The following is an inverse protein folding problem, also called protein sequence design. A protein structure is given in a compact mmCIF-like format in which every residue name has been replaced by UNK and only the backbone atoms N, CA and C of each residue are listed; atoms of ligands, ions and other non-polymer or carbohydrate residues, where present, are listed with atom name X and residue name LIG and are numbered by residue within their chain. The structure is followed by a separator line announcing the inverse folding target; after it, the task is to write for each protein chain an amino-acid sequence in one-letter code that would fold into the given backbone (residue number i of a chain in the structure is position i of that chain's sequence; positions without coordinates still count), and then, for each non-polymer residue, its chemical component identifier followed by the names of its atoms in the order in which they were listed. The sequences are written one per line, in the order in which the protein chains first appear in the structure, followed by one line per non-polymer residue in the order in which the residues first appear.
data_IF_298118641551
#
_entry.id   IF_298118641551
#
_cell.length_a   1.000
_cell.length_b   1.000
_cell.length_c   1.000
_cell.angle_alpha   90.00
_cell.angle_beta   90.00
_cell.angle_gamma   90.00
#
_symmetry.space_group_name_H-M   'P 1'
#
loop_
_entity.id
_entity.type
_entity.pdbx_description
1 polymer ?
#
# COMPACT_ATOMS: atom_id res chain seq x y z
N UNK A 1 40.40 -4.94 6.45
CA UNK A 1 40.58 -6.57 5.28
C UNK A 1 38.72 -6.85 6.23
N UNK A 2 38.24 -6.36 4.69
CA UNK A 2 37.22 -6.80 4.17
C UNK A 2 36.77 -6.04 3.12
N UNK A 3 37.37 -6.02 2.13
CA UNK A 3 36.86 -5.76 0.58
C UNK A 3 35.62 -6.79 -0.11
N UNK A 4 34.37 -6.48 0.35
CA UNK A 4 33.59 -7.08 -0.53
C UNK A 4 33.08 -5.60 -1.72
N UNK A 5 33.24 -6.29 -2.65
CA UNK A 5 32.95 -5.50 -4.00
C UNK A 5 31.39 -5.13 -3.72
N UNK A 6 30.59 -4.25 -4.04
CA UNK A 6 28.84 -3.76 -3.80
C UNK A 6 28.20 -4.85 -5.16
N UNK A 7 28.88 -5.22 -5.57
CA UNK A 7 28.39 -5.93 -6.78
C UNK A 7 28.31 -7.70 -6.46
N UNK A 8 28.65 -8.06 -5.10
CA UNK A 8 28.49 -9.56 -4.47
C UNK A 8 27.12 -9.05 -3.44
N UNK A 9 26.13 -8.92 -2.61
CA UNK A 9 25.43 -8.80 -2.05
C UNK A 9 23.87 -9.49 -2.66
N UNK A 10 23.51 -10.36 -2.46
CA UNK A 10 22.14 -10.86 -2.52
C UNK A 10 21.53 -9.66 -1.63
N UNK A 11 20.45 -9.18 -2.39
CA UNK A 11 19.29 -8.60 -1.50
C UNK A 11 18.18 -9.03 -1.56
N UNK A 12 17.62 -9.08 -0.23
CA UNK A 12 16.01 -9.93 -0.29
C UNK A 12 14.99 -8.47 -0.83
N UNK A 13 13.90 -8.98 -1.11
CA UNK A 13 12.94 -8.02 -1.64
C UNK A 13 12.77 -7.31 -0.47
N UNK A 14 11.94 -7.84 0.42
CA UNK A 14 12.01 -7.17 1.70
C UNK A 14 13.26 -7.06 2.75
N UNK A 15 13.76 -6.16 3.58
CA UNK A 15 13.79 -4.69 3.23
C UNK A 15 14.55 -3.98 1.91
N UNK A 16 15.17 -5.10 1.54
CA UNK A 16 16.24 -4.53 0.95
C UNK A 16 15.90 -4.03 -0.49
N UNK A 17 15.64 -4.82 -1.77
CA UNK A 17 15.16 -4.01 -2.73
C UNK A 17 14.26 -2.81 -3.04
N UNK A 18 13.14 -2.96 -1.90
CA UNK A 18 12.20 -2.61 -1.40
C UNK A 18 12.76 -0.53 -1.64
N UNK A 19 13.81 -0.77 -0.16
CA UNK A 19 14.61 0.68 0.17
C UNK A 19 15.45 0.96 -1.12
N UNK A 20 15.80 0.22 -1.69
CA UNK A 20 16.73 1.07 -2.82
C UNK A 20 16.06 1.49 -3.81
N UNK A 21 14.46 0.80 -4.18
CA UNK A 21 13.98 1.60 -5.21
C UNK A 21 13.29 2.99 -4.89
N UNK A 22 13.22 3.20 -3.55
CA UNK A 22 12.63 4.32 -2.47
C UNK A 22 13.42 5.18 -2.67
N UNK A 23 14.76 4.52 -2.16
CA UNK A 23 15.80 5.99 -1.83
C UNK A 23 16.75 6.17 -3.07
N UNK A 24 17.16 5.58 -4.08
CA UNK A 24 17.68 5.56 -5.49
C UNK A 24 17.40 6.58 -6.64
N UNK A 25 18.33 7.46 -6.88
CA UNK A 25 17.63 8.20 -8.03
C UNK A 25 18.52 8.16 -8.86
N UNK A 26 19.43 7.20 -8.99
CA UNK A 26 20.40 6.86 -10.25
C UNK A 26 19.58 5.51 -11.10
N UNK A 27 19.13 6.59 -12.54
CA UNK A 27 18.24 5.06 -13.64
C UNK A 27 18.89 3.90 -13.65
N UNK A 28 20.34 3.95 -14.23
CA UNK A 28 20.92 2.58 -14.53
C UNK A 28 20.83 1.37 -13.26
N UNK A 29 20.96 2.02 -12.25
CA UNK A 29 20.99 1.31 -10.74
C UNK A 29 19.01 0.36 -10.74
N UNK A 30 18.51 1.71 -10.64
CA UNK A 30 17.19 1.35 -10.93
C UNK A 30 16.44 0.48 -12.06
N UNK A 31 17.02 0.44 -12.48
CA UNK A 31 16.82 -0.54 -13.93
C UNK A 31 17.21 -1.60 -13.66
N UNK A 32 18.84 -2.00 -13.81
CA UNK A 32 19.36 -3.62 -13.28
C UNK A 32 18.77 -3.97 -12.38
N UNK A 33 18.16 -3.24 -11.30
CA UNK A 33 17.24 -3.86 -10.14
C UNK A 33 15.75 -4.22 -10.32
N UNK A 34 14.98 -3.47 -11.21
CA UNK A 34 13.81 -3.96 -11.61
C UNK A 34 14.26 -4.58 -12.61
N UNK A 35 14.86 -5.19 -13.36
CA UNK A 35 14.67 -6.24 -14.43
C UNK A 35 15.32 -7.39 -13.66
N UNK A 36 16.42 -7.30 -12.91
CA UNK A 36 17.04 -8.51 -12.24
C UNK A 36 15.80 -9.48 -11.35
N UNK A 37 14.64 -8.49 -10.82
CA UNK A 37 14.01 -8.94 -9.99
C UNK A 37 12.70 -9.84 -10.51
N UNK A 38 12.83 -9.20 -11.39
CA UNK A 38 11.46 -9.83 -12.70
C UNK A 38 12.61 -11.28 -13.67
N UNK A 39 13.44 -11.16 -13.80
CA UNK A 39 14.34 -12.29 -13.96
C UNK A 39 14.83 -13.48 -12.76
N UNK A 40 14.79 -13.01 -11.95
CA UNK A 40 15.22 -13.90 -11.07
C UNK A 40 14.36 -14.43 -9.98
N UNK A 41 12.71 -13.51 -10.36
CA UNK A 41 11.76 -14.30 -9.86
C UNK A 41 10.60 -14.49 -10.68
N UNK A 42 10.40 -13.74 -11.41
CA UNK A 42 9.01 -13.65 -12.58
C UNK A 42 9.33 -14.84 -13.46
N UNK A 43 10.71 -15.04 -13.62
CA UNK A 43 10.66 -15.92 -14.78
C UNK A 43 10.59 -17.47 -14.06
N UNK A 44 10.81 -17.69 -12.82
CA UNK A 44 10.92 -19.08 -12.20
C UNK A 44 9.29 -18.98 -11.39
N UNK A 45 8.62 -18.32 -11.38
CA UNK A 45 7.33 -18.52 -10.90
C UNK A 45 6.26 -18.20 -11.83
N UNK A 46 6.41 -17.97 -13.02
CA UNK A 46 5.80 -18.23 -14.50
C UNK A 46 4.90 -19.55 -14.50
N UNK A 47 5.74 -20.95 -14.76
CA UNK A 47 5.01 -21.78 -15.10
C UNK A 47 3.96 -22.19 -13.79
N UNK A 48 4.43 -21.82 -12.50
CA UNK A 48 3.21 -22.27 -11.46
C UNK A 48 2.64 -21.28 -11.68
N UNK A 49 2.65 -20.55 -11.95
CA UNK A 49 1.10 -19.06 -11.99
C UNK A 49 0.46 -19.93 -13.25
N UNK A 50 0.98 -20.68 -14.19
CA UNK A 50 -0.11 -21.04 -15.10
C UNK A 50 -0.69 -22.17 -14.84
N UNK A 51 0.19 -23.12 -13.86
CA UNK A 51 -1.08 -24.50 -13.50
C UNK A 51 -2.12 -24.20 -12.33
N UNK A 52 -1.36 -23.21 -11.87
CA UNK A 52 -2.36 -22.41 -10.49
C UNK A 52 -3.84 -22.00 -11.44
N UNK A 53 -3.58 -21.03 -12.58
CA UNK A 53 -4.42 -20.24 -13.23
C UNK A 53 -5.11 -22.28 -13.63
N UNK A 54 -4.79 -22.91 -14.49
CA UNK A 54 -5.48 -24.41 -15.01
C UNK A 54 -6.33 -24.58 -13.72
N UNK A 55 -5.69 -24.87 -12.51
CA UNK A 55 -6.27 -25.51 -11.51
C UNK A 55 -7.70 -24.85 -10.86
N UNK A 56 -7.15 -23.62 -10.83
CA UNK A 56 -9.04 -22.61 -10.30
C UNK A 56 -9.69 -22.27 -11.09
N UNK A 57 -9.51 -22.63 -12.50
CA UNK A 57 -10.65 -22.67 -13.68
C UNK A 57 -11.52 -23.73 -13.70
N UNK A 58 -10.45 -25.05 -13.21
CA UNK A 58 -11.09 -26.14 -13.22
C UNK A 58 -11.74 -26.16 -11.78
N UNK A 59 -11.41 -25.66 -11.18
CA UNK A 59 -12.71 -25.51 -9.67
C UNK A 59 -13.73 -24.59 -9.68
N UNK A 60 -13.58 -23.59 -10.74
CA UNK A 60 -14.38 -22.67 -10.53
C UNK A 60 -15.47 -23.33 -11.47
N UNK A 61 -15.25 -24.01 -12.46
CA UNK A 61 -16.55 -24.50 -13.69
C UNK A 61 -17.02 -25.85 -12.76
N UNK A 62 -16.93 -26.22 -12.09
CA UNK A 62 -16.86 -27.38 -11.17
C UNK A 62 -18.31 -26.56 -10.31
N UNK A 63 -17.96 -25.73 -10.01
CA UNK A 63 -19.19 -25.02 -9.19
C UNK A 63 -20.15 -23.81 -10.01
N UNK A 64 -20.15 -24.29 -10.97
CA UNK A 64 -20.77 -23.79 -12.05
C UNK A 64 -20.32 -21.88 -12.62
N UNK A 65 -19.41 -21.84 -12.13
CA UNK A 65 -19.08 -20.42 -12.97
C UNK A 65 -18.15 -20.65 -14.40
N UNK A 66 -18.19 -19.57 -15.10
CA UNK A 66 -17.01 -19.88 -16.53
C UNK A 66 -15.61 -19.97 -16.45
N UNK A 67 -15.29 -19.21 -15.31
CA UNK A 67 -13.66 -19.10 -14.79
C UNK A 67 -13.54 -18.77 -13.71
N UNK A 68 -12.66 -18.73 -13.16
CA UNK A 68 -12.22 -17.98 -11.81
C UNK A 68 -12.42 -16.37 -11.51
N UNK A 69 -12.31 -15.81 -12.83
CA UNK A 69 -12.26 -14.22 -12.72
C UNK A 69 -13.82 -14.04 -12.48
N UNK A 70 -14.61 -14.67 -13.73
CA UNK A 70 -16.25 -14.84 -12.78
C UNK A 70 -16.78 -15.16 -11.52
N UNK A 71 -15.45 -16.27 -11.01
CA UNK A 71 -15.90 -16.25 -9.34
C UNK A 71 -15.87 -15.40 -8.33
N UNK A 72 -14.69 -14.59 -8.91
CA UNK A 72 -14.40 -13.66 -7.85
C UNK A 72 -14.96 -12.56 -7.86
N UNK A 73 -15.55 -12.02 -9.37
CA UNK A 73 -16.52 -11.44 -9.75
C UNK A 73 -17.68 -11.11 -9.22
N UNK A 74 -18.66 -12.18 -9.02
CA UNK A 74 -19.19 -13.12 -8.41
C UNK A 74 -19.90 -12.45 -6.61
N UNK A 75 -18.77 -12.32 -6.45
CA UNK A 75 -18.26 -11.64 -4.78
C UNK A 75 -19.02 -10.59 -4.39
N UNK A 76 -19.26 -9.60 -5.39
CA UNK A 76 -20.10 -8.13 -5.81
C UNK A 76 -21.26 -8.06 -5.71
N UNK A 77 -21.92 -9.86 -6.22
CA UNK A 77 -23.35 -9.73 -6.35
C UNK A 77 -24.05 -8.58 -7.03
N UNK A 78 -23.39 -8.10 -8.01
CA UNK A 78 -23.28 -6.81 -8.85
C UNK A 78 -23.60 -7.07 -9.93
N UNK A 79 -24.71 -6.86 -10.73
CA UNK A 79 -25.23 -6.49 -12.74
C UNK A 79 -24.00 -5.73 -12.90
N UNK A 80 -23.42 -6.16 -14.04
CA UNK A 80 -22.66 -5.41 -14.76
C UNK A 80 -21.34 -4.51 -14.09
N UNK A 81 -21.10 -5.09 -12.90
CA UNK A 81 -19.83 -5.10 -11.94
C UNK A 81 -18.48 -4.65 -13.77
N UNK A 82 -18.09 -5.18 -13.95
CA UNK A 82 -17.17 -4.60 -15.52
C UNK A 82 -17.94 -3.15 -15.62
N UNK A 83 -19.00 -2.81 -16.37
CA UNK A 83 -18.48 -1.53 -16.86
C UNK A 83 -19.10 -0.86 -15.70
N UNK A 84 -19.75 -1.09 -14.37
CA UNK A 84 -19.38 -0.12 -13.30
C UNK A 84 -18.08 0.19 -13.38
N UNK A 85 -17.54 -0.64 -13.07
CA UNK A 85 -15.38 -0.39 -12.69
C UNK A 85 -15.00 0.25 -14.21
N UNK A 86 -15.36 -0.09 -15.32
CA UNK A 86 -14.82 1.06 -16.43
C UNK A 86 -15.13 2.31 -16.10
N UNK A 87 -16.43 2.66 -16.03
CA UNK A 87 -17.18 3.84 -15.77
C UNK A 87 -16.34 5.21 -15.09
N UNK A 88 -16.42 4.33 -13.77
CA UNK A 88 -15.90 5.58 -12.58
C UNK A 88 -14.11 5.18 -13.30
N UNK A 89 -14.01 4.28 -13.44
CA UNK A 89 -12.80 4.66 -14.15
C UNK A 89 -12.32 5.49 -15.11
N UNK A 90 -13.44 5.86 -16.21
CA UNK A 90 -13.20 6.41 -17.10
C UNK A 90 -13.21 7.70 -16.87
N UNK A 91 -14.35 8.36 -15.37
CA UNK A 91 -14.26 9.44 -14.40
C UNK A 91 -12.30 9.95 -14.45
N UNK A 92 -11.96 9.25 -13.97
CA UNK A 92 -10.81 9.32 -13.32
C UNK A 92 -9.34 9.66 -14.50
N UNK A 93 -9.55 8.80 -15.36
CA UNK A 93 -8.55 9.38 -16.53
C UNK A 93 -8.39 10.85 -16.95
N UNK A 94 -9.20 11.82 -16.94
CA UNK A 94 -8.81 13.09 -16.99
C UNK A 94 -7.51 13.31 -15.95
N UNK A 95 -8.06 13.68 -14.86
CA UNK A 95 -6.96 13.60 -13.61
C UNK A 95 -5.71 12.79 -13.65
N UNK A 96 -6.04 11.25 -13.56
CA UNK A 96 -4.62 10.74 -13.71
C UNK A 96 -3.85 11.45 -14.66
N UNK A 97 -4.49 11.87 -16.39
CA UNK A 97 -3.59 12.46 -17.24
C UNK A 97 -2.39 13.56 -16.79
N UNK A 98 -3.24 14.29 -16.07
CA UNK A 98 -3.17 15.54 -15.74
C UNK A 98 -1.59 15.54 -14.43
N UNK A 99 -1.92 14.30 -13.60
CA UNK A 99 -0.66 13.97 -12.70
C UNK A 99 -0.05 13.35 -13.15
N UNK A 100 -0.25 12.40 -14.56
CA UNK A 100 0.91 12.08 -14.65
C UNK A 100 1.57 12.78 -15.83
N UNK A 101 0.99 13.54 -16.60
CA UNK A 101 1.90 14.73 -16.91
C UNK A 101 3.15 15.65 -16.42
N UNK A 102 2.31 15.87 -15.09
CA UNK A 102 2.73 16.70 -14.32
C UNK A 102 4.49 16.07 -13.49
N UNK A 103 4.30 14.60 -13.47
CA UNK A 103 5.52 13.50 -13.01
C UNK A 103 6.28 13.20 -13.88
N UNK A 104 5.66 13.13 -14.99
CA UNK A 104 6.49 13.01 -16.14
C UNK A 104 7.15 14.43 -16.58
N UNK A 105 7.02 15.84 -16.42
CA UNK A 105 7.72 16.65 -16.90
C UNK A 105 9.05 16.64 -15.34
N UNK A 106 8.56 16.01 -14.21
CA UNK A 106 9.69 16.70 -13.17
C UNK A 106 10.39 15.39 -13.24
N UNK A 107 10.44 14.03 -13.45
CA UNK A 107 11.22 12.99 -13.93
C UNK A 107 11.84 13.14 -15.11
N UNK A 108 11.45 13.84 -15.97
CA UNK A 108 12.48 14.35 -17.05
C UNK A 108 12.92 15.37 -16.76
N UNK A 109 12.92 16.18 -15.62
CA UNK A 109 14.35 17.11 -15.39
C UNK A 109 15.51 16.33 -14.30
N UNK A 110 14.69 15.13 -13.82
CA UNK A 110 15.63 14.70 -13.05
C UNK A 110 16.86 13.98 -13.90
N UNK A 111 16.22 12.94 -14.78
CA UNK A 111 16.68 11.80 -15.55
C UNK A 111 17.37 12.27 -16.89
N UNK A 112 16.72 13.20 -17.28
CA UNK A 112 17.17 13.74 -19.01
C UNK A 112 16.22 13.50 -19.99
N UNK A 113 16.07 13.78 -21.39
CA UNK A 113 15.32 13.30 -21.97
C UNK A 113 15.85 12.35 -22.87
N UNK A 114 17.09 11.95 -23.04
CA UNK A 114 17.84 10.63 -22.97
C UNK A 114 16.77 9.06 -22.41
N UNK A 115 16.69 9.56 -21.36
CA UNK A 115 15.42 8.65 -20.74
C UNK A 115 14.29 8.81 -20.55
N UNK A 116 13.29 9.99 -20.88
CA UNK A 116 12.37 9.90 -20.86
C UNK A 116 12.11 11.21 -22.10
N UNK A 117 11.94 10.94 -23.19
CA UNK A 117 11.59 11.56 -24.36
C UNK A 117 9.98 12.41 -24.09
N UNK A 118 10.11 13.49 -24.92
CA UNK A 118 8.91 14.35 -25.28
C UNK A 118 7.80 13.85 -25.91
N UNK A 119 6.92 13.89 -25.09
CA UNK A 119 5.63 12.98 -25.45
C UNK A 119 6.13 11.16 -25.26
N UNK A 120 6.66 10.71 -24.85
CA UNK A 120 7.29 9.70 -24.33
C UNK A 120 6.28 8.98 -22.86
N UNK A 121 6.35 7.67 -22.54
CA UNK A 121 5.91 6.75 -21.36
C UNK A 121 7.15 7.17 -20.37
N UNK A 122 6.72 6.68 -19.40
CA UNK A 122 7.71 7.36 -17.86
C UNK A 122 8.14 5.54 -17.76
N UNK A 123 9.34 5.17 -17.50
CA UNK A 123 10.00 3.69 -17.18
C UNK A 123 9.42 3.49 -16.05
N UNK A 124 8.86 2.04 -15.54
CA UNK A 124 8.15 1.47 -14.49
C UNK A 124 9.20 1.23 -12.99
N UNK A 125 10.39 1.70 -13.78
CA UNK A 125 11.65 1.55 -12.33
C UNK A 125 11.81 2.83 -11.64
N UNK A 126 11.19 4.20 -12.09
CA UNK A 126 11.59 5.26 -11.35
C UNK A 126 10.27 6.29 -10.52
N UNK A 127 9.54 5.08 -10.17
CA UNK A 127 8.30 5.48 -8.81
C UNK A 127 8.70 5.66 -8.01
N UNK A 128 10.20 5.19 -7.49
CA UNK A 128 10.42 4.58 -5.73
C UNK A 128 9.66 3.51 -5.62
N UNK A 129 9.18 2.50 -6.48
CA UNK A 129 8.41 1.58 -5.88
C UNK A 129 8.90 0.05 -6.75
N UNK A 130 8.52 -1.25 -6.78
CA UNK A 130 9.27 -1.60 -7.87
C UNK A 130 8.19 -2.41 -8.81
N UNK A 131 6.94 -1.97 -8.68
CA UNK A 131 5.72 -2.09 -9.13
C UNK A 131 5.04 -0.96 -9.95
N UNK A 132 5.72 0.05 -9.31
CA UNK A 132 5.03 1.77 -9.50
C UNK A 132 3.51 2.06 -9.05
N UNK A 133 3.36 1.27 -7.80
CA UNK A 133 2.03 1.00 -7.02
C UNK A 133 1.70 2.08 -6.91
N UNK A 134 2.54 2.72 -5.70
CA UNK A 134 2.55 3.99 -4.99
C UNK A 134 3.60 5.13 -5.84
N UNK A 135 3.43 6.14 -5.47
CA UNK A 135 4.15 7.42 -5.83
C UNK A 135 4.79 7.96 -5.10
N UNK A 136 4.33 7.82 -3.92
CA UNK A 136 4.93 8.65 -2.56
C UNK A 136 6.36 8.68 -2.58
N UNK A 137 7.21 7.70 -2.77
CA UNK A 137 8.71 7.63 -2.38
C UNK A 137 9.20 8.46 -3.44
N UNK A 138 9.27 9.05 -4.30
CA UNK A 138 9.48 10.27 -5.38
C UNK A 138 9.00 11.32 -4.83
N UNK A 139 8.56 11.73 -3.72
CA UNK A 139 7.64 13.24 -3.47
C UNK A 139 8.79 14.33 -3.29
N UNK A 140 10.43 14.34 -2.87
CA UNK A 140 11.44 14.50 -3.60
C UNK A 140 11.29 15.10 -4.82
N UNK A 141 11.46 14.52 -5.70
CA UNK A 141 11.32 14.85 -7.20
C UNK A 141 10.47 15.75 -7.89
N UNK A 142 9.04 15.27 -7.47
CA UNK A 142 7.61 16.25 -7.44
C UNK A 142 6.89 16.96 -6.70
N UNK A 143 8.06 17.24 -5.55
CA UNK A 143 7.41 18.14 -4.67
C UNK A 143 6.92 19.66 -5.71
N UNK A 144 6.03 19.97 -5.34
CA UNK A 144 5.26 21.52 -6.31
C UNK A 144 5.71 22.14 -4.94
N UNK A 145 5.89 22.76 -3.64
CA UNK A 145 6.84 23.70 -3.19
C UNK A 145 7.91 23.67 -2.37
N UNK A 146 9.26 23.32 -2.46
CA UNK A 146 10.01 22.77 -1.65
C UNK A 146 10.61 23.78 -0.48
N UNK A 147 9.99 24.85 -0.33
CA UNK A 147 10.33 25.76 0.13
C UNK A 147 8.83 26.00 1.63
N UNK A 148 8.11 24.92 1.77
CA UNK A 148 7.29 24.94 2.53
C UNK A 148 7.34 23.60 3.52
N UNK A 149 6.65 23.75 4.70
CA UNK A 149 6.97 22.62 5.87
C UNK A 149 6.37 21.37 5.96
N UNK A 150 7.10 20.59 5.44
CA UNK A 150 6.52 19.22 5.30
C UNK A 150 5.37 18.89 6.13
N UNK A 151 4.28 18.06 5.74
CA UNK A 151 2.80 17.57 6.92
C UNK A 151 3.53 16.16 7.01
N UNK A 152 4.99 15.39 7.25
CA UNK A 152 5.57 14.43 7.55
C UNK A 152 5.52 14.42 8.91
N UNK A 153 5.08 13.95 10.19
CA UNK A 153 5.55 14.17 11.08
C UNK A 153 6.61 13.26 11.92
N UNK A 154 7.61 12.50 10.83
CA UNK A 154 8.32 11.33 11.34
C UNK A 154 9.77 11.81 11.88
N UNK A 155 9.93 13.20 11.36
CA UNK A 155 11.33 13.43 12.54
C UNK A 155 10.92 13.89 13.83
N UNK A 156 9.50 14.61 14.30
CA UNK A 156 9.25 14.70 15.23
C UNK A 156 8.70 13.59 16.11
N UNK A 157 8.32 12.60 15.42
CA UNK A 157 8.18 11.12 16.21
C UNK A 157 9.36 10.22 16.40
N UNK A 158 10.46 10.44 15.73
CA UNK A 158 11.85 10.26 16.60
C UNK A 158 12.55 10.92 17.35
N UNK A 159 12.26 12.61 17.40
CA UNK A 159 12.62 13.39 18.65
C UNK A 159 11.87 13.15 19.94
N UNK A 160 10.71 12.82 19.78
CA UNK A 160 10.16 11.97 20.74
C UNK A 160 10.69 10.85 21.26
N UNK A 161 11.65 9.91 20.79
CA UNK A 161 11.72 8.44 21.15
C UNK A 161 10.50 7.93 20.83
N UNK A 162 9.48 8.03 20.13
CA UNK A 162 8.23 7.53 19.51
C UNK A 162 8.73 5.61 19.23
N UNK A 163 7.95 4.86 20.14
CA UNK A 163 8.13 3.42 19.83
C UNK A 163 6.86 2.73 19.42
N UNK A 164 6.98 1.37 18.22
CA UNK A 164 5.87 1.33 17.70
C UNK A 164 4.98 1.14 18.44
N UNK A 165 5.07 0.55 19.77
CA UNK A 165 3.64 0.41 21.19
C UNK A 165 2.98 1.63 20.95
N UNK A 166 3.57 2.57 21.16
CA UNK A 166 2.85 3.88 21.11
C UNK A 166 2.07 4.22 19.99
N UNK A 167 2.57 3.66 18.73
CA UNK A 167 2.26 4.10 17.47
C UNK A 167 0.86 3.41 17.40
N UNK A 168 0.48 2.19 18.06
CA UNK A 168 -0.64 1.56 18.21
C UNK A 168 -1.88 1.63 18.93
N UNK A 169 -0.93 2.56 20.60
CA UNK A 169 -1.93 2.89 21.48
C UNK A 169 -2.37 4.10 20.69
N UNK A 170 -1.87 4.90 20.04
CA UNK A 170 -2.58 6.54 19.00
C UNK A 170 -3.25 6.07 18.63
N UNK A 171 -3.31 4.77 17.95
CA UNK A 171 -4.30 4.09 16.98
C UNK A 171 -5.40 3.58 17.59
N UNK A 172 -5.15 2.63 18.56
CA UNK A 172 -6.75 2.13 19.72
C UNK A 172 -6.97 3.59 19.91
N UNK A 173 -6.71 4.72 20.59
CA UNK A 173 -7.20 5.89 21.12
C UNK A 173 -7.96 6.60 20.09
N UNK A 174 -7.46 6.70 18.98
CA UNK A 174 -8.38 6.91 17.19
C UNK A 174 -9.43 6.39 17.71
N UNK A 175 -9.93 4.84 17.69
CA UNK A 175 -10.34 4.38 17.19
C UNK A 175 -11.99 4.39 18.64
N UNK A 176 -11.57 4.40 19.63
CA UNK A 176 -11.58 4.40 21.03
C UNK A 176 -12.52 6.05 21.13
N UNK A 177 -12.06 6.92 20.77
CA UNK A 177 -12.46 8.39 20.46
C UNK A 177 -13.85 8.16 19.81
N UNK A 178 -13.93 7.66 18.88
CA UNK A 178 -14.84 7.12 17.96
C UNK A 178 -16.18 6.13 18.80
N UNK A 179 -15.87 5.72 20.05
CA UNK A 179 -17.03 4.79 20.60
C UNK A 179 -16.45 3.33 20.27
N UNK A 180 -15.72 3.10 19.08
CA UNK A 180 -15.19 1.63 18.94
C UNK A 180 -14.65 0.82 20.04
N UNK A 181 -14.25 -0.15 20.13
CA UNK A 181 -14.29 -1.83 20.38
C UNK A 181 -12.09 -0.85 21.50
N UNK A 182 -12.34 -0.90 22.47
CA UNK A 182 -10.56 -0.86 22.58
C UNK A 182 -9.90 -2.52 21.98
N UNK A 183 -8.63 -2.68 21.88
CA UNK A 183 -8.21 -3.91 21.39
C UNK A 183 -7.87 -4.35 22.61
N UNK A 184 -7.81 -5.60 22.70
CA UNK A 184 -8.06 -6.89 23.74
C UNK A 184 -6.56 -6.99 24.14
N UNK A 185 -6.27 -7.30 25.16
CA UNK A 185 -5.00 -7.39 25.95
C UNK A 185 -4.08 -8.54 24.84
N UNK A 186 -4.66 -9.31 24.88
CA UNK A 186 -4.46 -10.68 23.92
C UNK A 186 -3.38 -10.11 22.37
N UNK A 187 -4.13 -9.38 21.87
CA UNK A 187 -3.98 -8.36 21.01
C UNK A 187 -2.00 -8.35 20.74
N UNK A 188 -1.91 -7.48 21.43
CA UNK A 188 -0.79 -6.97 22.61
C UNK A 188 0.32 -8.49 22.43
N UNK A 189 -0.14 -9.32 23.45
CA UNK A 189 0.56 -10.22 23.70
C UNK A 189 1.15 -11.31 22.63
N UNK A 190 0.11 -11.37 21.47
CA UNK A 190 0.18 -12.35 20.39
C UNK A 190 0.44 -11.72 19.05
N UNK A 191 0.39 -11.06 19.05
CA UNK A 191 0.65 -9.71 17.51
C UNK A 191 1.86 -10.03 17.12
N UNK A 192 2.79 -9.97 16.03
CA UNK A 192 3.90 -9.79 15.58
C UNK A 192 3.86 -8.16 15.21
N UNK A 193 4.30 -7.27 16.20
CA UNK A 193 4.30 -5.88 16.18
C UNK A 193 4.93 -5.42 15.30
N UNK A 194 6.68 -6.06 15.54
CA UNK A 194 8.15 -5.69 14.92
C UNK A 194 8.71 -6.78 14.80
N UNK A 195 9.69 -6.39 13.71
CA UNK A 195 10.31 -7.68 13.37
C UNK A 195 11.04 -8.21 14.59
N UNK A 196 10.92 -9.68 14.18
CA UNK A 196 12.16 -10.19 15.35
C UNK A 196 13.27 -10.02 15.41
N UNK A 197 13.66 -9.94 16.39
CA UNK A 197 15.91 -10.13 16.27
C UNK A 197 16.62 -10.82 16.68
N UNK A 198 15.55 -12.19 16.63
CA UNK A 198 16.50 -14.01 16.97
C UNK A 198 16.54 -14.56 15.89
N UNK A 199 16.95 -13.61 14.86
CA UNK A 199 17.14 -14.21 12.87
C UNK A 199 15.92 -15.19 13.01
N UNK A 200 14.88 -15.05 12.75
CA UNK A 200 13.88 -15.56 12.75
C UNK A 200 13.07 -14.84 10.69
N UNK A 201 13.53 -16.11 9.87
CA UNK A 201 12.77 -15.76 9.19
C UNK A 201 11.38 -14.88 8.66
N UNK A 202 10.60 -13.98 8.76
CA UNK A 202 9.70 -14.09 8.72
C UNK A 202 8.68 -13.07 7.46
N UNK A 203 7.54 -13.41 6.90
CA UNK A 203 7.13 -12.26 5.88
C UNK A 203 6.49 -10.91 6.46
N UNK A 204 6.96 -9.83 6.09
CA UNK A 204 6.96 -8.21 6.47
C UNK A 204 5.77 -7.81 5.85
N UNK A 205 4.84 -8.34 4.60
CA UNK A 205 3.54 -7.84 4.56
C UNK A 205 2.82 -7.77 5.45
N UNK A 206 2.30 -6.48 5.74
CA UNK A 206 1.22 -6.23 6.76
C UNK A 206 -0.27 -7.05 6.80
N UNK A 207 -0.35 -7.56 7.59
CA UNK A 207 -1.95 -8.47 7.75
C UNK A 207 -2.50 -8.58 9.20
N UNK A 208 -3.79 -8.41 8.76
CA UNK A 208 -4.75 -8.71 10.35
C UNK A 208 -5.31 -9.78 10.13
N UNK A 209 -5.39 -10.53 11.10
CA UNK A 209 -6.15 -12.35 11.15
C UNK A 209 -7.40 -12.08 12.41
N UNK A 210 -8.10 -12.41 11.50
CA UNK A 210 -9.39 -13.25 12.84
C UNK A 210 -8.95 -14.71 13.06
N UNK A 211 -8.68 -15.06 14.15
CA UNK A 211 -8.66 -16.68 14.04
C UNK A 211 -10.18 -17.36 14.79
N UNK A 212 -11.02 -16.68 14.70
CA UNK A 212 -12.62 -17.15 14.40
C UNK A 212 -12.81 -17.67 15.36
N UNK A 213 -12.42 -17.52 16.89
CA UNK A 213 -13.09 -17.48 18.22
C UNK A 213 -13.72 -16.70 18.77
N UNK A 214 -13.57 -15.24 17.81
CA UNK A 214 -14.23 -14.20 18.59
C UNK A 214 -14.09 -13.53 19.81
N UNK A 215 -12.41 -13.88 19.75
CA UNK A 215 -11.55 -13.36 20.81
C UNK A 215 -10.42 -13.43 20.57
N UNK A 216 -9.52 -13.59 19.76
CA UNK A 216 -8.13 -13.66 19.16
C UNK A 216 -8.37 -12.97 17.64
N UNK A 217 -7.52 -11.60 17.73
CA UNK A 217 -7.57 -11.32 16.55
C UNK A 217 -6.29 -10.43 16.74
N UNK A 218 -5.54 -10.62 15.72
CA UNK A 218 -3.65 -10.28 15.43
C UNK A 218 -3.65 -9.40 14.28
N UNK A 219 -1.84 -8.64 14.39
CA UNK A 219 -1.35 -8.04 13.07
C UNK A 219 -0.24 -8.99 13.03
N UNK A 220 0.20 -9.50 11.61
CA UNK A 220 1.38 -9.19 11.38
C UNK A 220 2.32 -8.54 10.66
N UNK A 221 2.80 -7.59 11.41
CA UNK A 221 3.06 -6.66 10.59
C UNK A 221 5.21 -6.20 11.02
N UNK A 222 6.02 -6.35 9.95
CA UNK A 222 7.07 -5.34 10.46
C UNK A 222 7.42 -3.71 10.81
N UNK A 223 7.00 -3.44 11.32
CA UNK A 223 6.54 -1.71 12.07
C UNK A 223 7.93 -1.18 12.36
N UNK A 224 7.92 0.08 11.38
CA UNK A 224 9.30 0.84 11.54
C UNK A 224 8.26 2.28 12.35
N UNK A 225 9.10 3.20 12.53
CA UNK A 225 8.87 4.66 13.52
C UNK A 225 8.70 5.24 12.40
N UNK A 226 8.04 5.69 11.46
CA UNK A 226 7.73 6.64 10.40
C UNK A 226 6.33 6.91 10.24
N UNK A 227 5.97 7.47 9.70
CA UNK A 227 4.64 8.41 9.48
C UNK A 227 3.94 7.21 8.63
N UNK A 228 4.53 6.86 7.39
CA UNK A 228 3.79 5.55 6.62
C UNK A 228 3.48 4.77 7.25
N UNK A 229 4.30 4.22 8.32
CA UNK A 229 3.50 2.75 9.11
C UNK A 229 2.86 3.31 10.58
N UNK A 230 2.54 4.97 10.64
CA UNK A 230 1.25 4.99 11.20
C UNK A 230 -0.05 5.31 10.74
N UNK A 231 0.35 5.57 9.26
CA UNK A 231 -0.75 5.24 8.31
C UNK A 231 -1.05 3.54 8.17
N UNK A 232 0.44 3.15 8.07
CA UNK A 232 -0.52 1.27 7.70
C UNK A 232 -1.19 0.48 9.10
N UNK A 233 -0.68 1.53 10.16
CA UNK A 233 -1.02 0.89 11.72
C UNK A 233 -2.91 0.65 12.03
N UNK A 234 -2.98 2.23 11.60
CA UNK A 234 -4.84 2.78 11.49
C UNK A 234 -5.40 1.92 10.38
N UNK A 235 -4.63 1.06 9.08
CA UNK A 235 -5.44 1.03 8.36
C UNK A 235 -5.67 -0.62 8.65
N UNK A 236 -4.31 -1.09 9.37
CA UNK A 236 -4.57 -2.34 10.04
C UNK A 236 -5.55 -2.58 11.01
N UNK A 237 -5.59 -2.11 11.81
CA UNK A 237 -6.53 -1.53 12.97
C UNK A 237 -7.78 -1.66 12.57
N UNK A 238 -8.20 -0.84 11.23
CA UNK A 238 -9.67 -0.86 11.06
C UNK A 238 -9.80 -2.18 10.37
N UNK A 239 -9.08 -3.53 10.00
CA UNK A 239 -9.81 -4.53 9.93
C UNK A 239 -9.77 -5.34 11.45
N UNK A 240 -8.89 -5.17 12.21
CA UNK A 240 -9.15 -5.48 13.40
C UNK A 240 -10.55 -4.88 14.13
N UNK A 241 -10.44 -3.88 13.75
CA UNK A 241 -12.26 -3.39 14.34
C UNK A 241 -13.32 -3.93 13.61
N UNK A 242 -13.34 -4.33 12.40
CA UNK A 242 -14.05 -4.84 11.56
C UNK A 242 -13.90 -5.99 11.89
N UNK A 243 -13.15 -7.30 12.40
CA UNK A 243 -13.45 -8.67 12.51
C UNK A 243 -14.36 -8.52 14.07
N UNK A 244 -13.41 -7.54 14.98
CA UNK A 244 -14.41 -7.48 16.14
C UNK A 244 -16.09 -6.91 16.40
N UNK A 245 -16.25 -6.33 15.46
CA UNK A 245 -17.74 -5.97 15.39
C UNK A 245 -18.44 -6.62 15.01
N UNK A 246 -18.18 -8.42 13.78
CA UNK A 246 -18.90 -8.43 13.72
C UNK A 246 -18.53 -10.51 13.86
N UNK A 247 -17.89 -10.43 14.60
CA UNK A 247 -17.43 -11.85 15.47
C UNK A 247 -18.58 -12.19 16.17
N UNK A 248 -19.88 -11.93 16.55
CA UNK A 248 -20.77 -12.24 17.20
C UNK A 248 -21.86 -12.80 16.15
N UNK A 249 -21.47 -12.90 14.62
CA UNK A 249 -22.13 -13.57 13.57
C UNK A 249 -21.45 -15.41 13.57
N UNK A 250 -22.57 -15.70 12.16
CA UNK A 250 -22.45 -17.01 12.06
C UNK A 250 -20.89 -16.94 11.64
N UNK A 251 -20.00 -18.02 11.57
CA UNK A 251 -18.69 -17.99 10.73
C UNK A 251 -18.44 -17.51 9.60
N UNK A 252 -19.41 -18.35 8.67
CA UNK A 252 -20.23 -18.04 7.05
C UNK A 252 -20.42 -16.92 6.68
N UNK A 253 -20.78 -15.99 7.78
CA UNK A 253 -21.25 -14.31 7.41
C UNK A 253 -19.98 -13.29 8.26
N UNK A 254 -18.86 -13.81 8.26
CA UNK A 254 -17.74 -13.39 9.40
C UNK A 254 -16.68 -12.59 8.31
N UNK A 255 -17.30 -11.52 7.38
CA UNK A 255 -16.50 -11.03 6.27
C UNK A 255 -17.56 -9.72 6.03
N UNK A 256 -16.54 -8.95 4.84
CA UNK A 256 -16.48 -7.62 4.32
C UNK A 256 -18.20 -8.29 4.04
N UNK A 257 -19.07 -6.76 3.35
CA UNK A 257 -20.16 -7.01 2.60
C UNK A 257 -19.67 -7.27 1.34
N UNK A 258 -18.78 -6.91 1.01
CA UNK A 258 -17.72 -7.31 -0.19
C UNK A 258 -16.42 -7.30 0.05
N UNK A 259 -15.36 -7.90 -0.93
CA UNK A 259 -14.45 -7.92 -0.75
C UNK A 259 -13.53 -6.41 -0.54
N UNK A 260 -14.20 -5.44 -1.35
CA UNK A 260 -13.76 -3.90 -1.18
C UNK A 260 -14.12 -2.77 0.31
N UNK A 261 -15.63 -3.38 0.69
CA UNK A 261 -15.64 -2.66 1.76
C UNK A 261 -14.65 -3.02 3.35
N UNK A 262 -13.66 -3.77 3.50
CA UNK A 262 -12.56 -4.36 4.20
C UNK A 262 -11.07 -3.27 4.01
N UNK A 263 -10.65 -3.70 3.09
CA UNK A 263 -10.14 -2.02 2.39
C UNK A 263 -10.26 -0.83 2.96
N UNK A 264 -11.51 -0.69 2.30
CA UNK A 264 -11.82 0.80 2.49
C UNK A 264 -12.31 1.54 3.95
N UNK A 265 -12.47 0.65 4.28
CA UNK A 265 -13.11 1.27 6.45
C UNK A 265 -11.29 1.00 6.60
N UNK A 266 -10.18 0.21 6.27
CA UNK A 266 -8.53 0.47 6.35
C UNK A 266 -8.32 1.89 5.93
N UNK A 267 -8.39 2.39 4.71
CA UNK A 267 -8.10 3.47 3.91
C UNK A 267 -8.36 4.61 4.64
N UNK A 268 -9.81 4.52 5.08
CA UNK A 268 -10.70 5.47 5.27
C UNK A 268 -9.88 6.34 6.64
N UNK A 269 -9.52 5.33 7.78
CA UNK A 269 -8.94 5.53 9.31
C UNK A 269 -7.41 5.95 8.40
N UNK A 270 -7.14 5.18 8.06
CA UNK A 270 -5.37 5.83 7.80
C UNK A 270 -5.61 7.42 7.34
N UNK A 271 -6.34 7.96 6.12
CA UNK A 271 -6.74 8.99 5.60
C UNK A 271 -6.64 9.80 6.90
N UNK A 272 -8.24 9.56 7.35
CA UNK A 272 -8.57 10.46 8.67
C UNK A 272 -7.66 10.93 9.66
N UNK A 273 -6.81 10.41 10.01
CA UNK A 273 -5.43 10.02 10.84
C UNK A 273 -4.23 11.19 10.58
N UNK A 274 -4.15 11.00 9.07
CA UNK A 274 -3.32 11.85 8.69
C UNK A 274 -3.67 13.10 8.24
N UNK A 275 -4.44 13.79 8.25
CA UNK A 275 -5.05 14.92 8.69
C UNK A 275 -4.39 16.03 9.74
N UNK A 276 -3.89 17.43 9.34
CA UNK A 276 -3.36 17.80 9.69
C UNK A 276 -4.08 18.34 11.28
N UNK A 277 -5.13 18.65 11.49
CA UNK A 277 -5.86 18.88 12.62
C UNK A 277 -5.44 17.57 13.62
N UNK A 278 -5.59 15.88 13.55
CA UNK A 278 -5.61 15.56 13.77
C UNK A 278 -4.14 14.83 14.44
N UNK A 279 -3.28 14.83 13.36
CA UNK A 279 -2.38 15.21 14.06
C UNK A 279 -1.41 16.35 15.09
N UNK A 280 -1.95 17.39 14.61
CA UNK A 280 -1.33 18.51 15.77
C UNK A 280 -2.10 18.17 17.17
N UNK A 281 -3.17 17.66 17.10
CA UNK A 281 -3.74 16.85 18.21
C UNK A 281 -3.26 16.05 19.69
N UNK A 282 -3.00 15.09 18.42
CA UNK A 282 -1.79 13.66 19.27
C UNK A 282 -0.35 14.66 19.69
N UNK A 283 -0.41 15.80 19.40
CA UNK A 283 1.67 16.07 19.28
C UNK A 283 2.45 16.11 18.50
N UNK A 284 1.84 15.60 16.84
CA UNK A 284 2.87 15.05 16.23
C UNK A 284 3.24 16.16 15.41
N UNK A 285 2.30 17.44 15.45
CA UNK A 285 2.35 18.47 14.38
C UNK A 285 2.31 19.79 15.04
N UNK A 286 2.81 21.09 14.94
CA UNK A 286 2.76 22.25 15.74
C UNK A 286 1.63 22.99 15.81
N UNK A 287 1.41 23.87 16.34
CA UNK A 287 -0.23 24.21 16.84
C UNK A 287 -0.66 25.25 15.49
N UNK A 288 0.54 26.19 15.39
CA UNK A 288 0.51 27.03 14.74
C UNK A 288 0.24 27.17 13.26
N UNK A 289 -0.23 27.27 11.62
CA UNK A 289 0.49 27.46 10.94
C UNK A 289 0.01 28.03 9.73
N UNK A 290 0.58 28.58 8.67
CA UNK A 290 0.07 29.29 7.69
C UNK A 290 -0.56 29.11 6.59
N UNK A 291 -1.71 29.67 5.77
CA UNK A 291 -2.65 29.02 4.85
C UNK A 291 -2.10 28.12 3.66
N UNK A 292 -0.83 28.04 3.19
CA UNK A 292 -0.66 27.40 2.09
C UNK A 292 -0.20 26.01 2.34
N UNK A 293 -0.32 25.24 3.21
CA UNK A 293 0.03 24.15 3.68
C UNK A 293 -1.01 23.11 3.07
N UNK A 294 -2.30 23.80 3.29
CA UNK A 294 -3.15 22.87 2.50
C UNK A 294 -3.60 22.66 1.30
N UNK A 295 -2.56 22.96 0.20
CA UNK A 295 -2.27 23.02 -1.05
C UNK A 295 -0.98 21.31 -1.17
N UNK A 296 0.01 21.64 -0.38
CA UNK A 296 0.52 20.75 -0.10
C UNK A 296 0.22 19.20 0.30
N UNK A 297 -0.36 19.23 0.95
CA UNK A 297 -1.60 17.68 1.62
C UNK A 297 -2.18 17.63 0.30
N UNK A 298 -2.78 18.30 -0.45
CA UNK A 298 -3.46 17.82 -1.39
C UNK A 298 -2.60 17.05 -2.52
N UNK A 299 -1.34 18.01 -2.89
CA UNK A 299 -0.70 17.49 -3.62
C UNK A 299 -0.41 16.20 -3.15
N UNK A 300 0.52 15.82 -2.00
CA UNK A 300 0.73 14.84 -1.31
C UNK A 300 -0.22 13.88 -1.87
N UNK A 301 -0.91 14.01 -1.20
CA UNK A 301 -2.18 12.54 -1.01
C UNK A 301 -2.61 12.60 -3.10
N UNK A 302 -2.70 12.76 -3.94
CA UNK A 302 -3.36 12.68 -4.95
C UNK A 302 -1.45 12.15 -5.87
N UNK A 303 -0.95 12.18 -5.42
CA UNK A 303 0.51 11.89 -5.96
C UNK A 303 0.52 9.59 -6.01
N UNK A 304 -0.55 9.55 -4.75
CA UNK A 304 -0.48 8.50 -4.04
C UNK A 304 -1.82 7.70 -4.61
N UNK A 305 -2.84 8.15 -4.53
CA UNK A 305 -4.16 7.80 -4.61
C UNK A 305 -4.72 7.94 -6.48
N UNK A 306 -4.22 8.75 -7.03
CA UNK A 306 -4.55 8.65 -8.57
C UNK A 306 -4.25 7.67 -9.44
N UNK A 307 -2.40 7.57 -9.39
CA UNK A 307 -1.94 6.34 -9.94
C UNK A 307 -2.05 5.21 -9.04
N UNK A 308 -2.40 4.93 -7.73
CA UNK A 308 -2.45 3.88 -7.78
C UNK A 308 -4.30 3.37 -8.16
N UNK A 309 -5.29 3.71 -8.27
CA UNK A 309 -6.25 3.39 -8.85
C UNK A 309 -6.24 3.03 -10.47
N UNK A 310 -5.62 3.92 -10.84
CA UNK A 310 -5.33 3.39 -12.44
C UNK A 310 -4.43 2.19 -12.33
N UNK A 311 -3.14 2.52 -11.51
CA UNK A 311 -2.98 1.03 -11.19
C UNK A 311 -3.29 -0.39 -11.53
N UNK A 312 -4.29 -0.27 -10.22
CA UNK A 312 -5.28 -1.69 -10.24
C UNK A 312 -6.11 -1.65 -10.93
N UNK A 313 -6.62 -0.52 -11.70
CA UNK A 313 -8.02 -1.16 -12.70
C UNK A 313 -7.61 -1.64 -13.87
N UNK A 314 -6.37 -1.60 -14.30
CA UNK A 314 -6.00 -1.85 -15.62
C UNK A 314 -5.41 -3.62 -15.56
N UNK A 315 -4.79 -3.95 -14.36
CA UNK A 315 -4.12 -5.09 -14.40
C UNK A 315 -5.93 -6.22 -14.41
N UNK A 316 -6.62 -5.41 -13.62
CA UNK A 316 -8.03 -6.33 -13.32
C UNK A 316 -8.60 -6.60 -14.93
N UNK A 317 -8.86 -5.38 -15.57
CA UNK A 317 -9.31 -5.60 -16.54
C UNK A 317 -8.41 -6.05 -17.68
N UNK A 318 -7.16 -6.25 -17.51
CA UNK A 318 -6.36 -6.94 -18.38
C UNK A 318 -6.30 -8.89 -18.12
N UNK A 319 -6.45 -9.25 -17.01
CA UNK A 319 -6.74 -10.36 -16.28
C UNK A 319 -7.71 -10.93 -16.88
N UNK A 320 -9.26 -10.16 -16.41
CA UNK A 320 -10.27 -10.20 -17.31
C UNK A 320 -10.42 -10.61 -18.42
N UNK A 321 -9.39 -10.31 -19.15
CA UNK A 321 -9.57 -10.38 -20.98
C UNK A 321 -8.74 -11.36 -21.46
N UNK A 322 -7.60 -11.60 -20.92
CA UNK A 322 -6.18 -12.54 -21.61
C UNK A 322 -6.04 -13.26 -20.57
N UNK A 323 -6.15 -13.84 -19.19
CA UNK A 323 -5.15 -14.69 -18.46
C UNK A 323 -6.21 -15.67 -17.56
N UNK A 324 -7.19 -15.12 -17.34
CA UNK A 324 -7.96 -15.99 -16.41
C UNK A 324 -9.59 -16.52 -17.36
N UNK A 325 -9.53 -16.44 -18.67
CA UNK A 325 -10.07 -16.99 -19.34
C UNK A 325 -9.56 -18.34 -19.67
#
# INVERSE_FOLDING_TARGET
VDGKDPKDECLNLQPGLDNLMAKNRTYDILQEVWVKWRDNVGSKVRPHISSLITLKNKMARLNGYSDYGAQLRGKYEAEGFEQQIKKLNDQLVPLYKLVHAYVRLKLQQQYGKQVIPDGGMIPACVFGDMWGRFWNDIYDIVEPYPNMTSVDPTAQMLDQNMTVRQMYDIANDFYTSMGLKPLPPRFFELSMLERPTDGTDVECHSTAWDFLDGKDFRIRMCTEVNFKFLEVVHHELGHIQYFMQYAHLPQVYRNGANDGFHEAVGELMGMTMSTVNHLTSVGLLPKTRPAKQRTETKASSSIDAIPLIANEAEPDITKINSTLR
#
